data_IF_027849044979
#
_entry.id   IF_027849044979
#
_cell.length_a   1.000
_cell.length_b   1.000
_cell.length_c   1.000
_cell.angle_alpha   90.00
_cell.angle_beta   90.00
_cell.angle_gamma   90.00
#
_symmetry.space_group_name_H-M   'P 1'
#
loop_
_entity.id
_entity.type
_entity.pdbx_description
1 polymer ?
#
# COMPACT_ATOMS: atom_id res chain seq x y z
N UNK A 1 3.21 -8.14 23.47
CA UNK A 1 3.97 -7.46 24.49
C UNK A 1 5.07 -5.88 23.44
N UNK A 2 5.25 -6.07 22.02
CA UNK A 2 5.88 -5.08 21.46
C UNK A 2 4.89 -4.02 20.41
N UNK A 3 4.07 -4.53 20.80
CA UNK A 3 2.38 -3.50 19.67
C UNK A 3 2.19 -2.67 20.71
N UNK A 4 2.62 -2.85 22.35
CA UNK A 4 1.60 -1.76 22.99
C UNK A 4 2.62 -0.47 22.89
N UNK A 5 4.39 -0.90 22.84
CA UNK A 5 4.85 0.03 22.93
C UNK A 5 5.40 1.30 21.83
N UNK A 6 4.64 0.73 20.73
CA UNK A 6 4.51 1.40 19.31
C UNK A 6 3.57 3.10 19.04
N UNK A 7 2.44 2.35 19.66
CA UNK A 7 1.29 3.07 20.05
C UNK A 7 1.29 3.87 21.19
N UNK A 8 2.29 3.77 22.48
CA UNK A 8 2.12 4.55 23.22
C UNK A 8 3.69 5.59 22.84
N UNK A 9 3.90 5.32 21.31
CA UNK A 9 5.33 6.56 21.45
C UNK A 9 4.32 7.71 19.96
N UNK A 10 3.67 7.09 20.02
CA UNK A 10 2.75 8.29 19.06
C UNK A 10 2.09 9.58 19.79
N UNK A 11 1.57 8.38 20.72
CA UNK A 11 0.24 9.62 21.42
C UNK A 11 1.85 10.22 22.55
N UNK A 12 2.73 9.82 22.89
CA UNK A 12 3.97 10.73 23.54
C UNK A 12 4.55 11.82 22.71
N UNK A 13 4.63 11.72 21.70
CA UNK A 13 5.08 12.52 20.68
C UNK A 13 4.37 13.87 20.52
N UNK A 14 2.89 13.83 20.63
CA UNK A 14 2.06 14.67 20.56
C UNK A 14 1.57 15.43 21.91
N UNK A 15 2.24 14.83 23.21
CA UNK A 15 1.93 15.60 24.00
C UNK A 15 3.25 16.51 24.91
N UNK A 16 4.37 15.80 24.17
CA UNK A 16 5.54 16.48 24.18
C UNK A 16 5.89 18.02 23.78
N UNK A 17 4.87 18.27 22.93
CA UNK A 17 4.73 19.96 22.19
C UNK A 17 3.83 20.14 22.87
N UNK A 18 3.06 20.09 23.36
CA UNK A 18 2.06 21.14 24.60
C UNK A 18 2.85 21.55 25.92
N UNK A 19 3.92 21.88 26.31
CA UNK A 19 4.35 21.81 27.26
C UNK A 19 5.98 23.20 27.27
N UNK A 20 6.22 23.02 26.00
CA UNK A 20 7.40 24.33 26.09
C UNK A 20 6.73 25.67 25.33
N UNK A 21 6.67 26.41 26.37
CA UNK A 21 6.67 27.35 26.65
C UNK A 21 6.08 28.56 25.13
N UNK A 22 5.13 29.81 25.80
CA UNK A 22 4.69 30.85 25.32
C UNK A 22 4.09 30.84 23.91
N UNK A 23 3.65 29.70 23.32
CA UNK A 23 2.95 29.95 21.89
C UNK A 23 1.70 30.11 22.14
N UNK A 24 0.96 31.44 22.23
CA UNK A 24 -0.38 31.33 21.70
C UNK A 24 -0.84 30.84 20.26
N UNK A 25 -0.83 29.37 20.87
CA UNK A 25 -2.13 29.12 19.48
C UNK A 25 -2.57 29.28 19.63
N UNK A 26 -3.36 30.36 18.32
CA UNK A 26 -4.55 30.67 18.48
C UNK A 26 -5.30 29.64 17.20
N UNK A 27 -6.01 28.73 18.06
CA UNK A 27 -6.93 27.92 17.51
C UNK A 27 -8.32 28.74 16.50
N UNK A 28 -7.98 29.14 15.32
CA UNK A 28 -8.69 29.40 14.55
C UNK A 28 -9.76 28.63 14.35
N UNK A 29 -11.18 28.88 14.11
CA UNK A 29 -12.38 28.53 14.12
C UNK A 29 -12.33 28.31 12.37
N UNK A 30 -12.40 26.52 12.01
CA UNK A 30 -12.72 26.37 11.10
C UNK A 30 -13.68 27.06 10.11
N UNK A 31 -12.70 27.69 9.43
CA UNK A 31 -13.77 28.81 8.47
C UNK A 31 -13.85 28.05 6.76
N UNK A 32 -15.23 27.37 6.72
CA UNK A 32 -15.35 26.62 5.73
C UNK A 32 -14.48 27.63 4.46
N UNK A 33 -13.27 26.18 3.74
CA UNK A 33 -12.77 26.86 2.51
C UNK A 33 -13.70 27.94 1.47
N UNK A 34 -13.46 27.45 0.47
CA UNK A 34 -14.56 28.35 -1.06
C UNK A 34 -15.63 27.95 -0.97
N UNK A 35 -16.74 28.10 -1.35
CA UNK A 35 -17.81 27.86 -1.45
C UNK A 35 -17.98 26.47 -2.85
N UNK A 36 -17.03 25.54 -2.91
CA UNK A 36 -16.96 24.86 -4.40
C UNK A 36 -16.41 23.46 -4.18
N UNK A 37 -16.43 22.61 -4.71
CA UNK A 37 -15.93 21.15 -4.65
C UNK A 37 -14.42 21.04 -5.49
N UNK A 38 -13.38 20.88 -4.44
CA UNK A 38 -11.47 21.02 -5.06
C UNK A 38 -11.82 19.63 -5.11
N UNK A 39 -11.11 19.29 -6.99
CA UNK A 39 -11.07 17.73 -7.22
C UNK A 39 -9.18 17.75 -7.43
N UNK A 40 -8.71 16.90 -6.99
CA UNK A 40 -7.19 15.99 -7.59
C UNK A 40 -7.51 14.85 -7.37
N UNK A 41 -6.67 14.80 -8.73
CA UNK A 41 -6.47 13.19 -9.05
C UNK A 41 -4.71 13.48 -9.45
N UNK A 42 -4.40 12.21 -9.03
CA UNK A 42 -2.96 11.69 -8.49
C UNK A 42 -2.52 10.41 -9.55
N UNK A 43 -2.31 10.31 -10.72
CA UNK A 43 -1.44 9.38 -11.37
C UNK A 43 -0.23 8.96 -10.64
N UNK A 44 0.94 8.08 -10.28
CA UNK A 44 1.63 7.82 -9.44
C UNK A 44 2.14 6.10 -9.95
N UNK A 45 3.24 6.01 -9.82
CA UNK A 45 4.06 4.99 -9.60
C UNK A 45 5.11 4.51 -7.73
N UNK A 46 4.71 3.69 -7.70
CA UNK A 46 5.23 2.93 -6.53
C UNK A 46 5.94 2.22 -6.83
N UNK A 47 7.50 2.13 -6.37
CA UNK A 47 8.59 1.11 -6.93
C UNK A 47 8.59 0.70 -5.37
N UNK A 48 8.28 -0.75 -5.09
CA UNK A 48 7.75 -1.78 -4.01
C UNK A 48 9.01 -2.70 -4.18
N UNK A 49 9.36 -2.55 -2.49
CA UNK A 49 10.02 -3.90 -1.82
C UNK A 49 8.73 -4.25 -1.38
N UNK A 50 8.90 -5.99 -1.84
CA UNK A 50 7.89 -6.67 -0.78
C UNK A 50 9.29 -7.61 0.03
N UNK A 51 8.49 -7.74 1.01
CA UNK A 51 8.73 -8.97 1.97
C UNK A 51 8.00 -9.42 2.94
N UNK A 52 8.13 -10.77 3.51
CA UNK A 52 6.84 -11.79 4.31
C UNK A 52 6.94 -12.76 3.63
N UNK A 53 5.89 -13.53 3.99
CA UNK A 53 6.15 -14.75 4.10
C UNK A 53 3.95 -15.05 4.07
N UNK A 54 3.52 -15.90 2.93
CA UNK A 54 2.37 -16.21 2.31
C UNK A 54 1.97 -18.17 2.43
N UNK A 55 0.90 -18.20 3.00
CA UNK A 55 0.49 -19.69 3.25
C UNK A 55 -0.54 -19.83 1.88
N UNK A 56 -0.41 -20.23 0.97
CA UNK A 56 -1.08 -20.77 0.18
C UNK A 56 -1.58 -22.10 -0.47
N UNK A 57 -2.82 -22.42 0.22
CA UNK A 57 -3.50 -23.84 0.27
C UNK A 57 -2.59 -24.75 1.46
N UNK A 58 -2.33 -24.11 2.75
CA UNK A 58 -1.54 -24.42 3.57
C UNK A 58 0.08 -24.82 3.50
N UNK A 59 0.52 -24.47 2.34
CA UNK A 59 2.29 -24.28 1.71
C UNK A 59 2.50 -23.00 1.86
N UNK A 60 3.75 -23.15 2.60
CA UNK A 60 4.36 -21.86 2.82
C UNK A 60 5.14 -21.19 1.63
N UNK A 61 5.16 -20.05 1.48
CA UNK A 61 6.27 -19.43 0.40
C UNK A 61 6.69 -17.95 1.35
N UNK A 62 7.96 -18.15 0.94
CA UNK A 62 8.92 -16.75 1.68
C UNK A 62 8.96 -15.67 0.32
N UNK A 63 8.45 -14.79 0.58
CA UNK A 63 7.84 -13.43 -0.38
C UNK A 63 9.10 -12.45 -0.01
N UNK A 64 10.42 -12.25 -1.13
CA UNK A 64 11.56 -11.08 -0.98
C UNK A 64 11.38 -10.44 -2.52
N UNK A 65 11.19 -9.82 -3.01
CA UNK A 65 11.09 -9.38 -4.28
C UNK A 65 11.58 -7.65 -4.18
N UNK A 66 12.43 -7.25 -5.00
CA UNK A 66 13.19 -6.05 -5.15
C UNK A 66 12.03 -5.07 -6.58
N UNK A 67 12.30 -4.01 -6.45
CA UNK A 67 11.12 -3.04 -7.66
C UNK A 67 11.52 -3.46 -9.05
N UNK A 68 13.28 -3.99 -9.02
CA UNK A 68 13.88 -4.48 -10.19
C UNK A 68 13.31 -5.70 -10.61
N UNK A 69 12.76 -6.78 -9.77
CA UNK A 69 12.19 -7.52 -10.16
C UNK A 69 10.67 -7.58 -10.41
N UNK A 70 10.03 -6.48 -9.77
CA UNK A 70 9.06 -6.76 -10.06
C UNK A 70 8.26 -5.67 -11.35
N UNK A 71 9.05 -5.26 -11.24
CA UNK A 71 8.91 -4.41 -12.92
C UNK A 71 9.66 -5.47 -14.03
N UNK A 72 10.61 -5.89 -13.99
CA UNK A 72 10.90 -7.12 -15.34
C UNK A 72 9.74 -8.19 -15.64
N UNK A 73 8.39 -8.70 -14.69
CA UNK A 73 7.43 -9.33 -14.68
C UNK A 73 6.24 -8.61 -14.89
N UNK A 74 6.36 -7.55 -14.55
CA UNK A 74 4.99 -6.36 -14.83
C UNK A 74 4.82 -6.58 -16.10
N UNK A 75 3.47 -6.89 -16.77
CA UNK A 75 2.58 -6.72 -17.66
C UNK A 75 1.86 -5.51 -17.71
N UNK A 76 1.52 -5.09 -16.47
CA UNK A 76 0.58 -3.90 -16.43
C UNK A 76 0.52 -3.52 -15.00
N UNK A 77 0.33 -1.84 -14.60
CA UNK A 77 -0.25 -1.56 -13.42
C UNK A 77 -0.48 -0.22 -13.50
N UNK A 78 -1.37 0.18 -12.79
CA UNK A 78 -2.35 1.49 -12.66
C UNK A 78 -2.59 1.85 -11.37
N UNK A 79 -1.65 3.24 -10.72
CA UNK A 79 -2.12 3.53 -9.35
C UNK A 79 -2.47 4.65 -9.52
N UNK A 80 -3.64 5.38 -8.36
CA UNK A 80 -3.95 7.06 -8.93
C UNK A 80 -4.28 6.88 -7.20
N UNK A 81 -4.90 8.25 -7.09
CA UNK A 81 -5.51 8.69 -5.82
C UNK A 81 -6.21 9.69 -6.35
N UNK A 82 -7.73 9.77 -5.51
CA UNK A 82 -8.25 11.20 -6.12
C UNK A 82 -8.33 12.01 -4.32
N UNK A 83 -9.15 13.03 -4.65
CA UNK A 83 -9.41 13.76 -3.38
C UNK A 83 -10.32 14.35 -4.57
N UNK A 84 -11.79 14.99 -3.32
CA UNK A 84 -12.57 15.67 -3.47
C UNK A 84 -13.00 16.43 -2.15
N UNK A 85 -12.79 17.91 -1.87
CA UNK A 85 -12.61 18.66 -0.84
C UNK A 85 -13.74 19.36 -0.85
N UNK A 86 -14.60 19.91 0.34
CA UNK A 86 -15.86 21.02 0.12
C UNK A 86 -15.13 21.18 2.14
N UNK A 87 -14.54 22.40 1.71
CA UNK A 87 -14.57 23.15 3.82
C UNK A 87 -13.36 21.94 4.37
N UNK A 88 -13.91 21.59 5.21
CA UNK A 88 -13.52 20.46 6.51
C UNK A 88 -13.33 19.13 5.64
N UNK A 89 -14.05 19.15 4.99
CA UNK A 89 -14.87 17.52 4.71
C UNK A 89 -13.60 17.31 3.32
N UNK A 90 -13.14 15.91 3.35
CA UNK A 90 -12.50 15.53 2.30
C UNK A 90 -12.71 14.25 1.99
N UNK A 91 -13.03 13.80 0.78
CA UNK A 91 -13.50 12.53 0.51
C UNK A 91 -11.96 11.73 -0.26
N UNK A 92 -11.67 10.48 -0.18
CA UNK A 92 -10.66 10.30 -0.95
C UNK A 92 -10.93 8.49 -1.85
N UNK A 93 -10.04 8.55 -2.17
CA UNK A 93 -10.16 7.25 -3.04
C UNK A 93 -8.40 6.89 -3.49
N UNK A 94 -8.18 5.43 -3.40
CA UNK A 94 -6.78 5.23 -3.65
C UNK A 94 -7.24 3.83 -4.59
N UNK A 95 -6.30 3.41 -5.56
CA UNK A 95 -6.62 2.50 -6.49
C UNK A 95 -4.81 1.96 -7.11
N UNK A 96 -4.74 0.88 -6.21
CA UNK A 96 -3.47 0.36 -6.75
C UNK A 96 -4.03 -1.30 -7.29
N UNK A 97 -3.74 -1.39 -8.62
CA UNK A 97 -3.63 -2.57 -9.50
C UNK A 97 -2.05 -2.88 -10.22
N UNK A 98 -1.61 -4.50 -9.61
CA UNK A 98 -1.02 -4.64 -10.73
C UNK A 98 -1.10 -6.46 -11.26
N UNK A 99 -0.31 -6.20 -12.31
CA UNK A 99 -0.60 -7.72 -13.33
C UNK A 99 0.99 -7.90 -13.65
N UNK A 100 1.65 -9.19 -12.90
CA UNK A 100 2.92 -9.45 -13.15
C UNK A 100 2.90 -10.66 -13.48
N UNK A 101 3.55 -11.13 -14.37
CA UNK A 101 3.23 -12.52 -15.00
C UNK A 101 4.85 -13.43 -15.06
N UNK A 102 4.78 -14.29 -15.15
CA UNK A 102 5.77 -15.61 -15.54
C UNK A 102 7.23 -15.18 -14.92
N UNK A 103 6.67 -14.53 -13.66
CA UNK A 103 7.91 -14.56 -12.37
C UNK A 103 8.36 -16.22 -12.05
N UNK A 104 9.64 -16.31 -12.65
CA UNK A 104 10.63 -17.92 -12.05
C UNK A 104 10.92 -17.50 -10.53
N UNK A 105 11.00 -16.49 -9.93
CA UNK A 105 11.76 -16.13 -8.77
C UNK A 105 10.38 -15.36 -7.67
N UNK A 106 9.20 -15.13 -7.99
CA UNK A 106 8.23 -15.31 -7.12
C UNK A 106 8.18 -16.41 -6.07
N UNK A 107 8.82 -17.54 -6.65
CA UNK A 107 8.41 -18.81 -5.36
C UNK A 107 9.88 -19.35 -5.27
N UNK A 108 10.99 -18.82 -4.53
CA UNK A 108 11.74 -19.41 -4.14
C UNK A 108 12.03 -20.82 -3.50
N UNK A 109 11.10 -22.35 -4.30
CA UNK A 109 11.30 -23.29 -3.42
C UNK A 109 12.10 -23.65 -2.88
N UNK A 110 12.10 -23.41 -0.92
CA UNK A 110 13.07 -24.26 -0.45
C UNK A 110 12.32 -25.25 -0.03
N UNK A 111 12.96 -26.80 -1.04
CA UNK A 111 12.69 -28.07 0.17
C UNK A 111 11.46 -29.08 -0.15
N UNK A 112 11.48 -29.45 -1.28
CA UNK A 112 10.45 -30.09 -1.72
C UNK A 112 11.01 -31.46 -0.63
N UNK A 113 11.05 -32.26 -0.38
CA UNK A 113 11.39 -33.61 0.38
C UNK A 113 10.84 -34.75 -0.31
N UNK A 114 10.42 -35.18 -1.27
CA UNK A 114 10.19 -36.23 -2.38
C UNK A 114 11.29 -36.84 -1.45
N UNK A 115 10.60 -38.16 -0.55
CA UNK A 115 11.44 -39.63 -0.08
C UNK A 115 11.85 -40.18 -1.60
N UNK A 116 11.68 -39.80 -2.82
CA UNK A 116 12.20 -40.00 -3.76
C UNK A 116 12.96 -39.81 -4.70
N UNK A 117 13.92 -40.70 -4.41
CA UNK A 117 15.41 -40.25 -5.84
C UNK A 117 15.10 -39.92 -7.14
N UNK A 118 14.74 -38.74 -7.60
CA UNK A 118 14.94 -38.12 -8.34
C UNK A 118 15.49 -36.42 -8.63
N UNK A 119 16.64 -36.23 -9.33
CA UNK A 119 16.76 -35.12 -9.79
C UNK A 119 16.13 -34.19 -10.21
N UNK A 120 14.76 -33.96 -9.86
CA UNK A 120 13.44 -33.02 -10.68
C UNK A 120 14.60 -31.52 -10.72
N UNK A 121 14.82 -30.88 -12.08
CA UNK A 121 14.43 -30.04 -12.88
C UNK A 121 13.53 -29.14 -13.05
N UNK A 122 12.88 -29.03 -12.21
CA UNK A 122 11.23 -27.90 -12.37
C UNK A 122 11.61 -26.60 -12.15
N UNK A 123 11.24 -26.43 -13.47
CA UNK A 123 10.67 -24.78 -13.97
C UNK A 123 9.73 -24.15 -13.23
N UNK A 124 9.33 -23.61 -12.18
CA UNK A 124 8.31 -22.80 -11.96
C UNK A 124 8.07 -21.47 -12.26
N UNK A 125 6.66 -21.34 -12.68
CA UNK A 125 6.58 -19.74 -13.30
C UNK A 125 5.37 -19.73 -12.20
N UNK A 126 5.11 -18.25 -11.73
CA UNK A 126 4.07 -17.74 -10.95
C UNK A 126 2.92 -16.41 -11.61
N UNK A 127 1.78 -16.37 -11.60
CA UNK A 127 0.95 -15.35 -12.35
C UNK A 127 0.38 -14.99 -11.25
N UNK A 128 0.76 -13.54 -10.71
CA UNK A 128 0.30 -12.92 -9.53
C UNK A 128 -0.73 -11.66 -10.05
N UNK A 129 -1.37 -11.09 -9.53
CA UNK A 129 -2.81 -10.12 -9.72
C UNK A 129 -3.37 -9.54 -9.06
N UNK A 130 -3.21 -8.14 -8.74
CA UNK A 130 -4.07 -7.91 -6.84
C UNK A 130 -4.40 -6.38 -7.72
N UNK A 131 -5.52 -6.31 -6.55
CA UNK A 131 -5.95 -5.03 -6.04
C UNK A 131 -5.86 -4.23 -4.85
N UNK A 132 -5.32 -3.23 -4.67
CA UNK A 132 -5.89 -2.75 -3.20
C UNK A 132 -6.64 -1.25 -3.62
N UNK A 133 -7.61 -1.74 -2.79
CA UNK A 133 -9.00 0.05 -3.23
C UNK A 133 -8.86 0.31 -1.74
N UNK A 134 -8.70 1.93 -1.78
CA UNK A 134 -9.03 2.47 -0.30
C UNK A 134 -10.41 3.60 -0.53
N UNK A 135 -11.02 3.76 0.07
CA UNK A 135 -11.85 4.71 0.08
C UNK A 135 -12.40 5.03 1.21
N UNK A 136 -12.69 6.54 1.64
CA UNK A 136 -13.22 6.90 3.41
C UNK A 136 -13.35 8.65 3.20
N UNK A 137 -13.13 9.05 3.94
CA UNK A 137 -13.18 10.52 4.60
C UNK A 137 -12.15 11.23 5.22
N UNK A 138 -11.90 12.14 5.35
CA UNK A 138 -11.17 12.83 6.15
C UNK A 138 -11.78 14.26 6.72
N UNK A 139 -11.36 14.51 7.77
CA UNK A 139 -12.31 15.82 8.75
C UNK A 139 -11.17 16.48 9.11
N UNK A 140 -11.08 18.00 8.59
CA UNK A 140 -9.71 18.79 9.00
C UNK A 140 -10.35 19.21 10.18
N UNK A 141 -9.36 18.98 10.92
CA UNK A 141 -9.52 19.13 12.90
C UNK A 141 -8.95 20.51 13.20
N UNK A 142 -8.13 20.84 12.71
CA UNK A 142 -7.18 22.23 13.17
C UNK A 142 -6.19 22.44 12.20
N UNK A 143 -6.31 23.43 12.44
CA UNK A 143 -5.21 24.20 11.07
C UNK A 143 -4.58 25.64 11.89
N UNK A 144 -3.19 25.52 11.66
CA UNK A 144 -1.75 26.18 12.51
C UNK A 144 -1.62 26.71 11.62
N UNK A 145 -1.82 28.50 12.11
CA UNK A 145 -0.94 29.17 11.01
C UNK A 145 0.46 29.66 11.67
N UNK A 146 1.51 29.94 10.79
CA UNK A 146 2.54 30.32 10.83
C UNK A 146 3.15 31.22 10.24
N UNK A 147 3.66 32.46 11.24
CA UNK A 147 4.22 33.75 10.86
C UNK A 147 3.54 34.70 10.78
N UNK A 148 4.49 36.10 10.82
CA UNK A 148 3.62 36.99 10.79
C UNK A 148 3.73 37.87 9.40
N UNK A 149 3.82 37.44 8.53
CA UNK A 149 3.79 38.29 7.05
C UNK A 149 3.30 37.30 5.85
N UNK A 150 2.43 37.89 5.23
CA UNK A 150 1.51 37.18 4.14
C UNK A 150 1.80 36.27 3.02
N UNK A 151 3.11 35.42 3.41
CA UNK A 151 3.80 34.57 2.72
C UNK A 151 3.03 33.50 4.18
N UNK A 152 1.53 33.14 4.44
CA UNK A 152 1.59 32.44 5.26
C UNK A 152 1.33 30.87 4.75
N UNK A 153 2.29 30.36 5.70
CA UNK A 153 2.50 28.30 5.68
C UNK A 153 1.82 28.37 6.89
N UNK A 154 0.70 26.65 6.72
CA UNK A 154 -0.18 26.46 7.69
C UNK A 154 0.52 24.89 7.86
N UNK A 155 -0.37 24.54 8.81
CA UNK A 155 -0.11 23.14 9.06
C UNK A 155 -1.55 22.61 9.21
N UNK A 156 -2.21 21.74 8.47
CA UNK A 156 -3.43 21.19 8.94
C UNK A 156 -3.37 19.55 9.66
N UNK A 157 -4.40 19.56 10.33
CA UNK A 157 -4.47 17.99 10.82
C UNK A 157 -5.85 17.36 10.86
N UNK A 158 -5.59 16.44 9.89
CA UNK A 158 -7.27 15.67 9.08
C UNK A 158 -7.11 14.07 10.06
N UNK A 159 -8.28 14.36 10.57
CA UNK A 159 -8.72 12.58 11.08
C UNK A 159 -9.34 11.98 10.22
N UNK A 160 -8.88 10.50 9.51
CA UNK A 160 -9.47 9.69 8.58
C UNK A 160 -10.12 8.33 8.79
N UNK A 161 -11.39 7.97 7.67
CA UNK A 161 -11.86 7.02 8.38
C UNK A 161 -11.89 6.54 6.75
N UNK A 162 -12.24 4.57 7.00
CA UNK A 162 -12.20 4.19 5.76
C UNK A 162 -12.45 2.83 5.26
N UNK A 163 -12.02 2.55 4.41
CA UNK A 163 -12.17 0.60 4.40
C UNK A 163 -11.02 0.78 2.95
N UNK A 164 -10.60 -0.57 3.35
CA UNK A 164 -9.48 -1.05 2.59
C UNK A 164 -9.53 -2.20 1.88
N UNK A 165 -10.09 -2.29 0.47
CA UNK A 165 -10.50 -4.02 0.30
C UNK A 165 -8.91 -4.41 -0.41
N UNK A 166 -8.87 -5.38 -0.40
CA UNK A 166 -7.65 -6.38 -0.95
C UNK A 166 -8.41 -7.94 -1.84
N UNK A 167 -7.90 -7.64 -3.41
CA UNK A 167 -7.87 -8.95 -3.93
C UNK A 167 -6.97 -9.70 -4.56
N UNK A 168 -6.05 -10.60 -4.28
CA UNK A 168 -5.51 -11.21 -4.80
C UNK A 168 -5.51 -12.52 -5.47
N UNK A 169 -5.13 -12.95 -6.60
CA UNK A 169 -4.97 -13.73 -7.79
C UNK A 169 -3.50 -14.21 -7.82
N UNK A 170 -3.47 -15.78 -7.51
CA UNK A 170 -2.43 -16.16 -7.81
C UNK A 170 -2.43 -17.69 -8.69
N UNK A 171 -1.86 -17.91 -9.72
CA UNK A 171 -1.68 -19.18 -10.73
C UNK A 171 0.00 -19.60 -10.80
N UNK A 172 -0.21 -20.90 -10.67
CA UNK A 172 1.12 -21.44 -10.55
C UNK A 172 0.91 -22.81 -11.50
N UNK A 173 2.22 -22.37 -12.49
CA UNK A 173 2.53 -23.58 -13.75
C UNK A 173 3.95 -23.85 -13.14
N UNK A 174 3.53 -25.81 -13.22
CA UNK A 174 4.45 -26.01 -13.04
C UNK A 174 5.14 -26.92 -13.80
N UNK A 175 6.55 -26.44 -14.82
CA UNK A 175 7.10 -27.37 -15.87
C UNK A 175 7.60 -28.81 -15.45
N UNK A 176 7.11 -29.91 -15.22
CA UNK A 176 7.90 -31.03 -14.94
C UNK A 176 8.34 -31.52 -16.14
N UNK A 177 9.95 -30.94 -16.07
CA UNK A 177 11.07 -31.87 -16.80
C UNK A 177 11.55 -32.77 -16.14
N UNK A 178 11.20 -34.12 -16.18
CA UNK A 178 11.77 -35.07 -15.63
C UNK A 178 10.79 -36.49 -16.18
N UNK A 179 11.82 -37.29 -16.81
CA UNK A 179 11.77 -39.07 -17.49
C UNK A 179 10.98 -39.61 -16.02
N UNK A 180 9.52 -39.46 -15.61
CA UNK A 180 8.99 -40.70 -14.76
C UNK A 180 9.60 -41.93 -15.60
N UNK A 181 10.09 -42.59 -15.01
CA UNK A 181 10.49 -44.35 -15.40
C UNK A 181 10.13 -44.99 -14.46
N UNK A 182 8.49 -45.32 -14.86
CA UNK A 182 7.77 -46.24 -13.89
C UNK A 182 7.46 -47.90 -14.21
N UNK A 183 8.47 -48.76 -14.18
CA UNK A 183 8.49 -49.98 -14.34
C UNK A 183 8.37 -50.22 -16.03
N UNK A 184 9.12 -49.28 -16.54
CA UNK A 184 9.74 -49.59 -18.39
C UNK A 184 8.27 -47.95 -19.19
N UNK A 185 7.77 -47.56 -18.66
CA UNK A 185 6.90 -46.46 -19.15
C UNK A 185 7.68 -45.41 -18.50
N UNK A 186 8.23 -44.59 -19.62
CA UNK A 186 8.96 -43.53 -20.06
C UNK A 186 7.69 -42.27 -20.03
N UNK A 187 7.46 -41.80 -19.16
CA UNK A 187 7.00 -40.28 -18.79
C UNK A 187 7.44 -39.02 -19.35
N UNK A 188 7.55 -38.57 -20.50
CA UNK A 188 8.44 -37.22 -20.97
C UNK A 188 7.13 -36.01 -20.90
N UNK A 189 7.76 -35.27 -20.01
CA UNK A 189 6.88 -33.44 -20.84
C UNK A 189 5.50 -33.55 -19.65
N UNK A 190 5.53 -33.64 -18.53
CA UNK A 190 3.96 -33.32 -17.94
C UNK A 190 4.26 -31.84 -17.62
N UNK A 191 3.22 -31.08 -18.03
CA UNK A 191 3.33 -29.71 -17.18
C UNK A 191 1.75 -29.91 -16.44
N UNK A 192 2.23 -29.82 -15.33
CA UNK A 192 1.02 -29.60 -14.37
C UNK A 192 0.36 -27.91 -13.77
N UNK A 193 -0.75 -27.97 -13.98
CA UNK A 193 -1.40 -26.26 -13.92
C UNK A 193 -1.52 -26.43 -12.25
N UNK A 194 -1.46 -25.71 -11.55
CA UNK A 194 -1.56 -25.46 -10.01
C UNK A 194 -2.73 -24.31 -9.61
N UNK A 195 -3.81 -23.75 -10.17
CA UNK A 195 -4.51 -22.69 -9.69
C UNK A 195 -4.94 -22.13 -8.56
N UNK A 196 -4.28 -21.42 -8.29
CA UNK A 196 -4.49 -21.03 -6.59
C UNK A 196 -5.56 -20.88 -6.13
N UNK A 197 -6.35 -20.16 -6.77
CA UNK A 197 -7.55 -19.53 -6.70
C UNK A 197 -8.04 -17.76 -6.28
N UNK A 198 -8.55 -17.60 -6.17
CA UNK A 198 -8.37 -15.66 -5.87
C UNK A 198 -9.21 -15.78 -4.72
N UNK A 199 -8.35 -14.84 -3.66
CA UNK A 199 -8.86 -14.46 -2.33
C UNK A 199 -8.95 -12.96 -1.96
N UNK A 200 -10.17 -12.33 -1.57
CA UNK A 200 -10.78 -10.88 -1.51
C UNK A 200 -11.31 -11.11 0.07
N UNK A 201 -10.85 -9.55 0.56
CA UNK A 201 -11.60 -8.94 1.71
C UNK A 201 -11.22 -7.24 2.06
N UNK A 202 -11.59 -7.29 3.05
CA UNK A 202 -12.03 -5.76 3.24
C UNK A 202 -11.80 -5.36 4.51
N UNK A 203 -10.64 -4.29 4.82
CA UNK A 203 -10.10 -3.39 6.07
C UNK A 203 -11.16 -2.70 6.78
N UNK A 204 -11.55 -2.28 7.46
CA UNK A 204 -11.78 -1.07 8.09
C UNK A 204 -10.47 -0.46 8.67
N UNK A 205 -9.99 0.64 8.61
CA UNK A 205 -8.73 1.75 8.75
C UNK A 205 -9.39 2.82 9.54
N UNK A 206 -8.66 3.45 10.44
CA UNK A 206 -9.03 5.04 10.99
C UNK A 206 -7.31 5.29 10.61
N UNK A 207 -7.03 6.72 11.26
CA UNK A 207 -5.82 7.50 11.00
C UNK A 207 -5.54 8.91 10.75
N UNK A 208 -4.54 9.26 10.58
CA UNK A 208 -4.26 10.92 10.78
C UNK A 208 -3.57 11.00 9.72
N UNK A 209 -4.14 12.16 9.05
CA UNK A 209 -2.72 13.14 7.74
C UNK A 209 -2.54 14.47 8.37
N UNK A 210 -1.30 14.64 8.62
CA UNK A 210 -0.44 16.15 8.57
C UNK A 210 -0.04 16.69 7.40
N UNK A 211 -0.38 17.60 7.12
CA UNK A 211 0.27 18.51 6.20
C UNK A 211 0.45 19.94 6.57
N UNK A 212 1.63 19.91 5.80
CA UNK A 212 2.92 21.70 6.01
C UNK A 212 3.02 22.22 5.10
N UNK A 213 2.69 23.50 4.94
CA UNK A 213 2.54 24.28 3.38
C UNK A 213 4.24 24.80 3.90
N UNK A 214 5.26 24.87 3.32
CA UNK A 214 6.33 24.87 3.18
C UNK A 214 7.06 26.93 2.96
N UNK A 215 6.31 26.36 1.37
CA UNK A 215 6.24 27.87 0.83
C UNK A 215 5.54 27.97 0.06
N UNK A 216 4.68 29.00 -0.36
CA UNK A 216 3.44 29.15 -1.65
C UNK A 216 3.85 27.83 -2.64
N UNK A 217 3.13 27.10 -2.88
CA UNK A 217 3.55 25.68 -4.22
C UNK A 217 4.22 24.90 -3.89
N UNK A 218 4.35 24.61 -2.48
CA UNK A 218 5.79 23.84 -1.72
C UNK A 218 4.46 23.11 -0.61
N UNK A 219 4.72 21.44 -0.63
CA UNK A 219 3.82 20.88 0.81
C UNK A 219 4.62 19.58 0.93
N UNK A 220 4.12 19.48 2.51
CA UNK A 220 4.88 18.47 2.87
C UNK A 220 3.79 17.96 3.56
N UNK A 221 3.21 16.13 3.29
CA UNK A 221 2.30 15.68 3.70
C UNK A 221 2.85 14.50 4.34
N UNK A 222 2.10 14.04 5.47
CA UNK A 222 2.29 12.16 6.18
C UNK A 222 1.67 12.25 6.32
N UNK A 223 1.03 10.86 6.21
CA UNK A 223 -0.61 10.45 6.46
C UNK A 223 0.14 8.76 6.94
N UNK A 224 -0.83 8.41 7.91
CA UNK A 224 -1.00 6.94 8.72
C UNK A 224 -1.98 6.61 9.03
N UNK A 225 -2.59 5.08 8.90
CA UNK A 225 -3.63 4.77 9.09
C UNK A 225 -2.95 3.06 9.80
N UNK A 226 -3.92 2.68 10.35
CA UNK A 226 -3.69 1.38 11.17
C UNK A 226 -5.66 0.85 10.90
N UNK A 227 -5.58 -0.24 10.72
CA UNK A 227 -6.95 -1.24 9.84
C UNK A 227 -6.89 -3.07 10.27
N UNK A 228 -7.52 -3.19 9.60
CA UNK A 228 -7.95 -4.92 9.60
C UNK A 228 -9.16 -5.32 10.84
N UNK A 229 -8.56 -4.94 12.06
CA UNK A 229 -9.03 -5.03 13.40
C UNK A 229 -10.00 -6.38 13.93
N UNK A 230 -9.31 -7.41 12.82
CA UNK A 230 -10.26 -8.75 12.74
C UNK A 230 -11.32 -8.48 11.91
N UNK A 231 -11.81 -7.90 11.05
CA UNK A 231 -12.74 -7.94 10.14
C UNK A 231 -12.82 -8.47 9.24
N UNK A 232 -11.17 -8.13 8.45
CA UNK A 232 -10.27 -8.76 7.47
C UNK A 232 -9.31 -9.63 7.47
N UNK A 233 -8.42 -8.83 8.00
CA UNK A 233 -6.84 -9.08 7.97
C UNK A 233 -7.16 -8.68 10.04
N UNK A 234 -5.90 -9.38 10.38
CA UNK A 234 -5.54 -9.29 11.77
C UNK A 234 -5.40 -7.74 12.25
N UNK A 235 -4.81 -7.26 11.25
CA UNK A 235 -4.06 -6.11 11.51
C UNK A 235 -3.22 -5.67 10.22
N UNK A 236 -3.76 -4.36 10.02
CA UNK A 236 -3.23 -4.01 8.41
C UNK A 236 -3.00 -2.01 9.40
N UNK A 237 -1.40 -1.75 8.67
CA UNK A 237 -1.43 -0.12 8.44
C UNK A 237 -0.37 0.07 7.68
N UNK A 238 -0.95 1.93 7.29
CA UNK A 238 -0.15 1.87 6.75
C UNK A 238 0.80 3.36 7.15
N UNK A 239 1.48 4.06 5.95
CA UNK A 239 2.11 5.53 6.33
C UNK A 239 2.61 5.62 4.98
N UNK A 240 2.34 6.66 4.66
CA UNK A 240 3.13 7.69 3.83
C UNK A 240 3.51 9.02 3.77
N UNK A 241 4.62 9.78 3.33
CA UNK A 241 5.02 10.76 3.46
C UNK A 241 5.70 10.87 2.58
N UNK A 242 4.91 12.34 1.97
CA UNK A 242 5.18 12.95 0.53
C UNK A 242 5.79 14.31 0.25
N UNK A 243 6.95 15.10 -0.91
CA UNK A 243 6.75 16.12 -0.69
C UNK A 243 5.91 16.96 -2.57
N UNK A 244 5.12 17.71 -2.39
CA UNK A 244 4.79 18.26 -3.55
C UNK A 244 5.08 19.40 -3.81
N UNK A 245 5.48 19.94 -5.09
CA UNK A 245 5.56 21.49 -5.75
C UNK A 245 5.26 21.51 -6.89
N UNK A 246 4.31 23.14 -6.70
CA UNK A 246 4.11 23.29 -7.84
C UNK A 246 4.78 23.63 -9.71
N UNK A 247 4.54 22.75 -10.24
CA UNK A 247 5.07 22.72 -12.01
C UNK A 247 4.52 23.46 -12.72
N UNK A 248 3.58 24.08 -12.63
CA UNK A 248 3.10 25.31 -13.64
C UNK A 248 1.35 24.96 -14.00
N UNK A 249 0.56 25.55 -14.49
CA UNK A 249 -0.65 25.35 -14.92
C UNK A 249 -0.82 25.44 -16.41
N UNK A 250 -1.81 23.86 -16.34
CA UNK A 250 -2.31 24.13 -18.62
C UNK A 250 -3.41 23.91 -18.77
N UNK A 251 -4.22 24.72 -19.15
CA UNK A 251 -6.11 24.65 -19.65
C UNK A 251 -6.59 24.91 -18.63
N UNK A 252 -6.06 25.74 -17.64
CA UNK A 252 -6.92 25.96 -16.05
C UNK A 252 -6.80 24.74 -15.28
N UNK A 253 -5.75 24.26 -15.79
CA UNK A 253 -5.81 22.98 -14.57
C UNK A 253 -3.96 23.33 -13.98
N UNK A 254 -3.96 23.13 -12.73
CA UNK A 254 -2.77 23.83 -11.79
C UNK A 254 -1.62 21.88 -11.82
N UNK A 255 -0.75 21.86 -11.84
CA UNK A 255 0.25 20.31 -11.78
C UNK A 255 0.93 20.53 -10.79
N UNK A 256 0.82 19.65 -9.34
CA UNK A 256 2.25 19.45 -9.02
C UNK A 256 2.68 18.20 -9.04
N UNK A 257 4.08 18.03 -8.96
CA UNK A 257 4.53 17.22 -9.14
C UNK A 257 4.86 16.74 -7.37
N UNK A 258 4.82 15.18 -6.96
CA UNK A 258 5.26 14.96 -5.86
C UNK A 258 6.22 13.56 -6.00
N UNK A 259 6.47 13.40 -5.02
CA UNK A 259 7.83 12.55 -5.00
C UNK A 259 7.88 12.30 -3.02
N UNK A 260 7.97 10.94 -2.91
CA UNK A 260 7.52 10.27 -1.51
C UNK A 260 8.16 9.02 -1.10
N UNK A 261 7.50 8.48 0.30
CA UNK A 261 7.82 6.71 0.87
C UNK A 261 6.51 6.47 0.80
N UNK A 262 6.35 5.44 0.72
CA UNK A 262 5.12 4.42 1.09
C UNK A 262 5.38 3.48 1.98
N UNK A 263 5.12 2.82 2.76
CA UNK A 263 5.07 1.39 3.36
C UNK A 263 3.67 0.80 3.51
N UNK A 264 3.09 0.26 3.51
CA UNK A 264 1.71 -0.81 3.80
C UNK A 264 2.58 -1.81 4.01
N UNK A 265 1.35 -2.67 5.02
CA UNK A 265 1.40 -4.06 5.93
C UNK A 265 0.14 -4.50 5.68
N UNK A 266 0.09 -5.88 6.19
CA UNK A 266 -1.16 -6.67 6.35
C UNK A 266 -0.65 -8.15 6.93
N UNK A 267 -1.31 -8.43 7.72
CA UNK A 267 -1.47 -9.83 8.34
C UNK A 267 -3.38 -10.27 8.40
N UNK A 268 -2.91 -11.19 7.23
CA UNK A 268 -4.15 -11.64 7.05
C UNK A 268 -3.85 -13.48 6.98
N UNK A 269 -4.92 -14.18 8.06
CA UNK A 269 -4.75 -15.30 8.40
C UNK A 269 -6.40 -16.04 8.27
N UNK A 270 -6.90 -16.74 7.64
CA UNK A 270 -7.81 -17.24 7.20
C UNK A 270 -8.23 -18.92 6.49
N UNK A 271 -9.12 -19.60 7.39
CA UNK A 271 -8.95 -21.15 7.06
C UNK A 271 -8.03 -21.76 7.78
N UNK A 272 -8.12 -23.15 7.67
CA UNK A 272 -7.09 -24.54 8.43
C UNK A 272 -6.68 -25.34 7.22
N UNK A 273 -5.48 -26.35 7.72
CA UNK A 273 -4.90 -27.57 6.81
C UNK A 273 -4.79 -26.78 5.37
N UNK A 274 -5.42 -27.90 4.24
CA UNK A 274 -5.32 -27.33 3.28
C UNK A 274 -6.35 -26.19 2.12
N UNK A 275 -7.22 -25.57 3.60
CA UNK A 275 -7.75 -24.72 3.18
C UNK A 275 -6.67 -23.03 3.74
N UNK A 276 -5.96 -22.85 4.17
CA UNK A 276 -5.28 -22.03 4.89
C UNK A 276 -4.95 -21.19 3.88
N UNK A 277 -5.14 -19.94 4.13
CA UNK A 277 -4.43 -18.55 3.47
C UNK A 277 -3.70 -17.76 3.96
N UNK A 278 -2.92 -17.27 4.20
CA UNK A 278 -1.92 -16.12 5.12
C UNK A 278 -1.22 -15.29 4.23
N UNK A 279 -1.21 -14.18 4.71
CA UNK A 279 -0.43 -13.22 3.74
C UNK A 279 -0.33 -12.09 4.79
N UNK A 280 1.16 -12.41 5.30
CA UNK A 280 2.04 -11.23 6.30
C UNK A 280 2.96 -10.76 5.51
N UNK A 281 2.89 -9.59 4.79
CA UNK A 281 3.66 -9.14 4.22
C UNK A 281 3.66 -7.63 4.14
N UNK A 282 4.72 -6.72 4.13
CA UNK A 282 4.88 -5.21 4.27
C UNK A 282 5.70 -5.45 3.00
N UNK A 283 4.84 -3.86 2.37
CA UNK A 283 5.04 -3.52 1.27
C UNK A 283 5.86 -2.06 1.04
N UNK A 284 6.72 -1.41 0.73
CA UNK A 284 7.19 -0.14 0.85
C UNK A 284 8.44 0.46 -0.35
N UNK A 285 8.53 1.37 -0.19
CA UNK A 285 9.56 1.90 -1.84
C UNK A 285 9.14 3.67 -1.46
N UNK A 286 9.56 4.06 -2.68
CA UNK A 286 9.43 5.29 -3.49
C UNK A 286 8.10 5.51 -4.18
N UNK A 287 7.78 6.67 -3.49
CA UNK A 287 6.46 6.91 -4.84
C UNK A 287 6.82 8.19 -5.66
N UNK A 288 6.27 8.09 -6.67
CA UNK A 288 6.15 9.43 -7.78
C UNK A 288 5.46 9.63 -8.39
N UNK A 289 4.80 11.23 -8.62
CA UNK A 289 3.62 11.09 -9.36
C UNK A 289 3.44 12.53 -9.65
N UNK A 290 2.07 13.00 -10.18
CA UNK A 290 1.45 14.07 -10.70
C UNK A 290 0.38 14.41 -10.14
N UNK A 291 0.06 15.55 -9.30
CA UNK A 291 -0.86 15.46 -9.20
C UNK A 291 -2.35 17.08 -10.26
N UNK A 292 -3.14 16.77 -10.87
CA UNK A 292 -3.86 17.69 -11.66
C UNK A 292 -4.83 18.11 -10.39
N UNK A 293 -5.40 19.55 -10.28
CA UNK A 293 -6.23 20.41 -9.41
C UNK A 293 -7.11 20.97 -10.44
N UNK A 294 -8.75 21.09 -9.91
CA UNK A 294 -9.81 21.26 -10.77
C UNK A 294 -10.47 21.90 -9.97
#
# INVERSE_FOLDING_TARGET
MRVLIVATAALLVLSSAALADGFQTTVTPIKPGPTGWHYQFTPYAWLTWVEGDAVIKGREFSMSQNPAQVLSDLNFAWMSYQQMRRGAITLFSDVIYADVADSTDLVTSKTFSPHVAGTLGTALSADYRFWIVEAGFMYETNRFKWGHSAAETDTTLDLLAGLRYWHQELDVNVALAGTLNVDGLIVSGATALARSGGVDWVDPFIGARLTHTLHPGEELMLRGDFGGFGAGSQFTWQLIGTYSSYLGSRGGIDFDGYLGYKALSVDYDQGVGTGRYEFDVIQHGPVVGITGEF
#
